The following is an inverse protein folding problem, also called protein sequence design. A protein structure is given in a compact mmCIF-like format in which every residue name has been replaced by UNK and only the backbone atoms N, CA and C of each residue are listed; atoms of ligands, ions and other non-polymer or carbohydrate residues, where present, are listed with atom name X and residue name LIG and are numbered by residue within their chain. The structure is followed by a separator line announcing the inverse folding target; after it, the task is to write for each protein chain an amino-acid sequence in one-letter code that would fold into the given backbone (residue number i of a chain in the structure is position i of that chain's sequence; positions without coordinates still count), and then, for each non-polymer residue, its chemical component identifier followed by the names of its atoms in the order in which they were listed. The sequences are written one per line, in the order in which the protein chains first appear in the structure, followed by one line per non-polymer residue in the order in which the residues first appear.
data_IF_053666488158
#
_entry.id   IF_053666488158
#
_cell.length_a   1.000
_cell.length_b   1.000
_cell.length_c   1.000
_cell.angle_alpha   90.00
_cell.angle_beta   90.00
_cell.angle_gamma   90.00
#
_symmetry.space_group_name_H-M   'P 1'
#
loop_
_entity.id
_entity.type
_entity.pdbx_description
1 polymer ?
#
# COMPACT_ATOMS: atom_id res chain seq x y z
N UNK A 1 -66.84 -0.83 4.39
CA UNK A 1 -66.22 -0.84 3.10
C UNK A 1 -65.20 -0.33 2.86
N UNK A 2 -64.49 -1.05 2.59
CA UNK A 2 -62.70 -0.58 2.56
C UNK A 2 -62.59 0.19 0.90
N UNK A 3 -62.08 1.49 0.75
CA UNK A 3 -61.91 1.91 -0.48
C UNK A 3 -61.45 1.27 -1.08
N UNK A 4 -61.36 1.11 -2.68
CA UNK A 4 -60.58 1.16 -3.43
C UNK A 4 -59.14 1.79 -3.77
N UNK A 5 -58.06 0.64 -3.76
CA UNK A 5 -56.73 1.46 -4.33
C UNK A 5 -56.58 2.43 -5.25
N UNK A 6 -57.42 2.06 -6.21
CA UNK A 6 -57.62 2.85 -7.57
C UNK A 6 -57.73 4.16 -7.98
N UNK A 7 -58.17 5.15 -6.87
CA UNK A 7 -58.36 6.66 -6.80
C UNK A 7 -56.60 6.90 -6.14
N UNK A 8 -55.91 7.06 -7.60
CA UNK A 8 -54.73 8.14 -6.87
C UNK A 8 -55.13 10.03 -6.82
N UNK A 9 -54.25 10.11 -5.90
CA UNK A 9 -53.71 11.08 -5.56
C UNK A 9 -52.87 11.54 -5.77
N UNK A 10 -52.22 13.20 -5.94
CA UNK A 10 -51.59 14.51 -6.56
C UNK A 10 -50.60 14.08 -5.80
N UNK A 11 -49.48 12.89 -6.28
CA UNK A 11 -48.06 12.33 -5.95
C UNK A 11 -47.91 11.10 -7.48
N UNK A 12 -48.45 11.35 -8.52
CA UNK A 12 -47.73 10.94 -9.97
C UNK A 12 -46.44 9.73 -9.61
N UNK A 13 -47.10 8.07 -8.74
CA UNK A 13 -46.37 6.85 -9.01
C UNK A 13 -47.26 6.21 -8.59
N UNK A 14 -47.96 5.25 -9.39
CA UNK A 14 -48.61 4.20 -9.73
C UNK A 14 -48.06 2.83 -10.33
N UNK A 15 -47.75 2.13 -9.74
CA UNK A 15 -47.23 0.34 -10.27
C UNK A 15 -48.14 0.02 -11.54
N UNK A 16 -48.14 -0.20 -12.61
CA UNK A 16 -48.48 -1.42 -13.29
C UNK A 16 -48.88 -0.37 -14.62
N UNK A 17 -48.82 -0.98 -15.99
CA UNK A 17 -49.79 -0.89 -17.23
C UNK A 17 -48.89 0.08 -17.93
N UNK A 18 -47.62 0.05 -18.51
CA UNK A 18 -46.99 0.75 -19.91
C UNK A 18 -47.12 -0.83 -20.80
N UNK A 19 -47.93 -0.98 -21.64
CA UNK A 19 -48.09 -1.73 -22.78
C UNK A 19 -47.08 -0.98 -23.50
N UNK A 20 -46.19 -1.88 -23.91
CA UNK A 20 -45.10 -1.40 -24.85
C UNK A 20 -45.40 -2.16 -26.27
N UNK A 21 -46.22 -1.21 -27.46
CA UNK A 21 -46.20 -1.59 -28.99
C UNK A 21 -44.67 -2.17 -29.51
N UNK A 22 -44.88 -3.31 -30.54
CA UNK A 22 -43.26 -4.03 -30.74
C UNK A 22 -42.48 -2.83 -31.53
N UNK A 23 -41.40 -2.39 -31.34
CA UNK A 23 -40.48 -1.84 -32.18
C UNK A 23 -39.99 -2.89 -33.33
N UNK A 24 -40.68 -2.02 -34.35
CA UNK A 24 -39.69 -2.79 -35.49
C UNK A 24 -38.19 -2.83 -35.74
N UNK A 25 -37.32 -4.18 -35.32
CA UNK A 25 -36.16 -3.41 -35.38
C UNK A 25 -35.44 -3.08 -36.59
N UNK A 26 -34.41 -2.38 -36.35
CA UNK A 26 -33.74 -2.06 -37.96
C UNK A 26 -33.08 -3.03 -38.70
N UNK A 27 -33.87 -3.27 -39.79
CA UNK A 27 -33.46 -4.43 -41.27
C UNK A 27 -31.30 -4.52 -40.73
N UNK A 28 -30.69 -5.19 -40.15
CA UNK A 28 -29.12 -5.16 -40.35
C UNK A 28 -28.63 -5.78 -41.85
N UNK A 29 -28.07 -4.70 -42.61
CA UNK A 29 -27.87 -5.06 -43.93
C UNK A 29 -26.99 -6.03 -43.90
N UNK A 30 -27.32 -7.38 -44.73
CA UNK A 30 -26.64 -8.73 -44.70
C UNK A 30 -25.16 -7.92 -46.02
N UNK A 31 -24.31 -8.25 -44.98
CA UNK A 31 -23.19 -8.40 -45.93
C UNK A 31 -22.97 -8.75 -46.72
N UNK A 32 -23.06 -9.01 -47.87
CA UNK A 32 -22.40 -9.74 -49.20
C UNK A 32 -21.12 -9.61 -49.11
N UNK A 33 -20.35 -11.05 -49.01
CA UNK A 33 -18.82 -11.33 -49.13
C UNK A 33 -18.41 -10.87 -50.45
N UNK A 34 -17.71 -9.76 -51.11
CA UNK A 34 -17.64 -9.69 -52.72
C UNK A 34 -16.04 -9.98 -52.15
N UNK A 35 -15.57 -11.13 -53.08
CA UNK A 35 -14.71 -11.09 -53.59
C UNK A 35 -13.04 -10.42 -53.55
N UNK A 36 -11.98 -10.22 -52.55
CA UNK A 36 -11.04 -8.96 -52.89
C UNK A 36 -10.62 -8.52 -54.09
N UNK A 37 -10.75 -7.62 -54.41
CA UNK A 37 -10.35 -7.22 -55.88
C UNK A 37 -8.67 -6.75 -55.65
N UNK A 38 -7.84 -7.14 -56.75
CA UNK A 38 -6.48 -8.19 -56.74
C UNK A 38 -5.41 -6.84 -56.34
N UNK A 39 -5.40 -5.36 -56.67
CA UNK A 39 -5.33 -4.33 -55.93
C UNK A 39 -4.80 -4.13 -54.49
N UNK A 40 -5.54 -4.91 -53.01
CA UNK A 40 -5.00 -4.71 -52.36
C UNK A 40 -3.82 -5.92 -51.66
N UNK A 41 -3.26 -6.63 -52.59
CA UNK A 41 -2.00 -7.23 -52.35
C UNK A 41 -0.70 -6.59 -51.20
N UNK A 42 -1.10 -6.30 -50.09
CA UNK A 42 -0.20 -5.64 -48.98
C UNK A 42 1.07 -6.23 -49.19
N UNK A 43 2.75 -5.58 -49.42
CA UNK A 43 3.73 -6.61 -49.23
C UNK A 43 4.27 -7.26 -48.45
N UNK A 44 4.31 -8.39 -48.40
CA UNK A 44 4.57 -9.41 -47.49
C UNK A 44 5.53 -9.02 -46.49
N UNK A 45 5.45 -8.75 -45.53
CA UNK A 45 6.38 -8.16 -44.56
C UNK A 45 7.73 -9.68 -44.21
N UNK A 46 8.21 -9.71 -44.27
CA UNK A 46 9.10 -11.18 -43.81
C UNK A 46 8.91 -11.60 -42.71
N UNK A 47 8.28 -12.64 -42.23
CA UNK A 47 8.72 -13.37 -40.97
C UNK A 47 9.77 -12.93 -40.73
N UNK A 48 9.81 -13.18 -39.04
CA UNK A 48 10.73 -12.72 -38.70
C UNK A 48 11.68 -14.35 -38.09
N UNK A 49 12.67 -14.45 -38.52
CA UNK A 49 13.38 -16.29 -38.32
C UNK A 49 13.36 -16.43 -36.84
N UNK A 50 12.81 -17.81 -36.92
CA UNK A 50 12.71 -18.33 -35.13
C UNK A 50 14.17 -18.51 -34.46
N UNK A 51 13.98 -17.32 -33.55
CA UNK A 51 14.78 -17.10 -32.90
C UNK A 51 15.02 -18.31 -31.64
N UNK A 52 16.45 -18.89 -31.73
CA UNK A 52 15.86 -20.47 -30.86
C UNK A 52 15.74 -19.68 -29.71
N UNK A 53 14.31 -20.08 -28.93
CA UNK A 53 14.11 -20.31 -27.35
C UNK A 53 15.12 -21.19 -26.88
N UNK A 54 16.15 -19.88 -26.73
CA UNK A 54 17.27 -20.28 -25.36
C UNK A 54 15.77 -20.75 -24.17
N UNK A 55 16.15 -21.94 -23.63
CA UNK A 55 15.55 -22.50 -22.44
C UNK A 55 16.17 -21.42 -21.80
N UNK A 56 15.53 -20.33 -20.96
CA UNK A 56 15.69 -19.59 -20.03
C UNK A 56 14.35 -20.05 -18.92
N UNK A 57 15.48 -20.60 -17.62
CA UNK A 57 14.45 -21.29 -16.81
C UNK A 57 13.58 -20.24 -16.74
N UNK A 58 12.02 -20.95 -16.67
CA UNK A 58 10.75 -20.81 -16.34
C UNK A 58 11.05 -19.92 -15.08
N UNK A 59 10.70 -18.61 -14.95
CA UNK A 59 10.79 -18.09 -13.62
C UNK A 59 9.87 -18.92 -12.94
N UNK A 60 10.46 -19.44 -12.31
CA UNK A 60 9.12 -20.34 -10.80
C UNK A 60 8.34 -19.77 -10.63
N UNK A 61 6.96 -19.36 -10.40
CA UNK A 61 5.99 -18.66 -9.82
C UNK A 61 6.40 -18.33 -8.51
N UNK A 62 6.43 -17.39 -7.90
CA UNK A 62 6.87 -17.05 -6.36
C UNK A 62 5.38 -17.85 -5.78
N UNK A 63 5.98 -18.39 -4.59
CA UNK A 63 5.29 -19.53 -3.95
C UNK A 63 4.79 -18.48 -2.57
N UNK A 64 3.67 -18.32 -2.26
CA UNK A 64 2.97 -18.12 -1.05
C UNK A 64 2.53 -19.09 -0.01
N UNK A 65 3.15 -19.71 0.74
CA UNK A 65 3.20 -20.44 1.66
C UNK A 65 2.93 -19.87 3.25
N UNK A 66 2.90 -21.00 4.41
CA UNK A 66 2.02 -20.66 5.23
C UNK A 66 3.88 -21.39 6.07
N UNK A 67 4.76 -20.82 7.24
CA UNK A 67 5.71 -20.97 8.19
C UNK A 67 5.40 -21.16 9.20
N UNK A 68 6.15 -22.44 9.58
CA UNK A 68 5.98 -23.05 10.90
C UNK A 68 4.74 -24.26 10.55
N UNK A 69 4.75 -25.14 12.14
CA UNK A 69 4.28 -26.24 12.00
C UNK A 69 2.32 -26.16 11.82
N UNK A 70 1.72 -25.19 12.07
CA UNK A 70 0.43 -25.20 12.25
C UNK A 70 0.25 -23.68 10.97
N UNK A 71 -0.85 -24.48 9.85
CA UNK A 71 -1.72 -23.98 9.41
C UNK A 71 -2.35 -22.42 10.03
N UNK A 72 -2.74 -21.12 9.37
CA UNK A 72 -3.33 -20.18 9.51
C UNK A 72 -4.50 -20.23 9.80
N UNK A 73 -5.21 -19.64 10.93
CA UNK A 73 -6.88 -19.95 11.28
C UNK A 73 -7.86 -19.87 10.30
N UNK A 74 -7.32 -19.06 8.94
CA UNK A 74 -7.99 -18.37 8.19
C UNK A 74 -8.02 -18.83 6.37
N UNK A 75 -8.53 -19.20 5.73
CA UNK A 75 -8.05 -19.47 4.42
C UNK A 75 -7.18 -18.10 4.05
N UNK A 76 -6.66 -18.44 2.77
CA UNK A 76 -5.97 -17.20 2.11
C UNK A 76 -6.61 -16.90 1.21
N UNK A 77 -7.32 -17.52 0.68
CA UNK A 77 -8.05 -17.20 -0.23
C UNK A 77 -9.34 -15.71 0.42
N UNK A 78 -9.46 -14.84 -0.94
CA UNK A 78 -10.39 -13.69 -1.05
C UNK A 78 -11.88 -14.12 -0.41
N UNK A 79 -12.62 -13.47 0.92
CA UNK A 79 -14.37 -13.79 1.00
C UNK A 79 -14.75 -12.90 0.74
N UNK A 80 -16.07 -12.32 0.86
CA UNK A 80 -16.89 -11.33 0.63
C UNK A 80 -16.23 -10.11 0.52
N UNK A 81 -16.64 -9.31 -0.82
CA UNK A 81 -16.59 -7.60 -0.83
C UNK A 81 -17.35 -7.21 0.71
N UNK A 82 -16.22 -6.09 1.01
CA UNK A 82 -16.74 -5.33 1.95
C UNK A 82 -18.49 -4.23 1.27
N UNK A 83 -19.46 -4.31 2.17
CA UNK A 83 -20.62 -3.23 1.85
C UNK A 83 -19.92 -2.14 1.14
N UNK A 84 -20.17 -1.33 0.37
CA UNK A 84 -19.94 -0.09 -0.20
C UNK A 84 -21.51 0.88 -0.35
N UNK A 85 -20.82 2.13 0.27
CA UNK A 85 -21.73 3.75 -0.06
C UNK A 85 -21.57 4.27 -1.33
N UNK A 86 -22.95 3.98 -2.15
CA UNK A 86 -22.81 4.88 -3.41
C UNK A 86 -22.18 6.02 -3.64
N UNK A 87 -22.18 7.12 -2.02
CA UNK A 87 -21.74 8.07 -1.97
C UNK A 87 -19.92 8.66 -1.59
N UNK A 88 -19.80 7.32 -1.04
CA UNK A 88 -18.75 7.20 -0.55
C UNK A 88 -17.23 6.10 -1.58
N UNK A 89 -17.76 6.18 -3.05
CA UNK A 89 -16.53 5.16 -3.97
C UNK A 89 -15.56 5.80 -3.66
N UNK A 90 -15.25 7.55 -3.71
CA UNK A 90 -14.15 7.63 -3.55
C UNK A 90 -12.98 7.09 -2.05
N UNK A 91 -13.50 6.48 -1.42
CA UNK A 91 -13.36 6.21 -0.38
C UNK A 91 -12.67 4.54 0.32
N UNK A 92 -13.01 4.16 -1.38
CA UNK A 92 -12.96 2.59 -1.33
C UNK A 92 -11.75 1.95 -1.14
N UNK A 93 -10.78 1.26 -0.41
CA UNK A 93 -9.93 0.52 0.08
C UNK A 93 -9.83 -0.18 -0.58
N UNK A 94 -8.73 -0.54 -1.77
CA UNK A 94 -8.26 -1.65 -2.60
C UNK A 94 -7.41 -2.89 -1.59
N UNK A 95 -8.12 -4.30 -1.84
CA UNK A 95 -7.45 -5.39 -0.90
C UNK A 95 -6.18 -4.75 -0.83
N UNK A 96 -5.46 -5.10 -2.14
CA UNK A 96 -3.92 -5.11 -2.27
C UNK A 96 -3.37 -3.76 -2.77
N UNK A 97 -2.53 -3.10 -2.85
CA UNK A 97 -1.56 -2.36 -3.10
C UNK A 97 0.32 -2.41 -3.32
N UNK A 98 0.45 -2.45 -4.67
CA UNK A 98 1.75 -2.86 -5.25
C UNK A 98 2.30 -1.49 -5.65
N UNK A 99 3.89 -1.26 -5.58
CA UNK A 99 4.53 -0.13 -5.67
C UNK A 99 5.80 -0.91 -5.76
N UNK A 100 6.21 0.55 -6.34
CA UNK A 100 8.11 0.01 -7.41
C UNK A 100 8.47 1.23 -7.66
N UNK A 101 9.46 1.07 -6.91
CA UNK A 101 10.68 2.75 -8.02
C UNK A 101 12.10 1.95 -8.07
N UNK A 102 12.58 2.37 -8.76
CA UNK A 102 14.36 2.14 -9.20
C UNK A 102 14.82 3.90 -9.07
N UNK A 103 16.08 4.15 -8.29
CA UNK A 103 16.60 5.05 -8.59
C UNK A 103 18.24 5.20 -8.37
N UNK A 104 18.83 5.99 -8.75
CA UNK A 104 20.73 5.53 -8.82
C UNK A 104 21.12 4.60 -7.49
N UNK A 105 21.30 5.56 -6.57
CA UNK A 105 21.11 4.74 -4.81
C UNK A 105 20.36 3.79 -4.69
N UNK A 106 19.45 3.47 -4.55
CA UNK A 106 18.19 2.41 -4.07
C UNK A 106 16.97 2.01 -5.47
N UNK A 107 16.37 0.78 -4.56
CA UNK A 107 15.59 -0.15 -5.33
C UNK A 107 14.28 0.37 -4.28
N UNK A 108 13.08 0.25 -4.00
CA UNK A 108 11.79 0.48 -3.14
C UNK A 108 10.95 -0.13 -4.10
N UNK A 109 10.44 -0.95 -2.99
CA UNK A 109 9.10 -2.08 -3.06
C UNK A 109 8.30 -1.24 -1.79
N UNK A 110 6.84 -1.63 -2.14
CA UNK A 110 6.06 -1.55 -1.01
C UNK A 110 5.14 -1.96 -1.25
N UNK A 111 3.86 -2.48 -0.48
CA UNK A 111 3.02 -2.98 -0.69
C UNK A 111 2.19 -2.89 0.63
N UNK A 112 0.74 -2.97 0.30
CA UNK A 112 0.12 -2.90 1.69
C UNK A 112 -1.05 -4.23 0.98
N UNK A 113 -1.17 -5.02 2.09
CA UNK A 113 -2.28 -6.22 1.76
C UNK A 113 -3.22 -6.21 2.98
N UNK A 114 -4.67 -6.64 2.25
CA UNK A 114 -5.70 -7.03 3.49
C UNK A 114 -5.16 -8.34 3.89
N UNK A 115 -5.32 -8.23 6.00
CA UNK A 115 -4.99 -9.30 6.83
C UNK A 115 -6.34 -10.69 6.45
N UNK A 116 -6.19 -11.91 6.29
CA UNK A 116 -6.68 -13.04 6.73
C UNK A 116 -8.12 -12.68 7.21
N UNK A 117 -7.53 -12.28 8.53
CA UNK A 117 -9.00 -12.00 9.22
C UNK A 117 -10.06 -10.80 8.95
N UNK A 118 -9.86 -9.71 7.82
CA UNK A 118 -9.80 -8.92 7.25
C UNK A 118 -11.09 -9.40 6.06
N UNK A 119 -10.33 -10.34 5.15
CA UNK A 119 -11.00 -11.23 4.38
C UNK A 119 -11.96 -12.22 4.53
N UNK A 120 -11.70 -12.97 5.81
CA UNK A 120 -12.63 -14.02 6.18
C UNK A 120 -14.31 -12.95 6.46
N UNK A 121 -14.12 -12.16 7.34
CA UNK A 121 -15.43 -11.38 7.90
C UNK A 121 -15.74 -10.15 6.83
N UNK A 122 -15.06 -10.37 5.49
CA UNK A 122 -15.85 -9.33 4.71
C UNK A 122 -15.35 -7.79 4.78
N UNK A 123 -14.47 -7.78 5.46
CA UNK A 123 -14.38 -6.08 5.93
C UNK A 123 -12.85 -5.71 5.06
N UNK A 124 -12.97 -4.65 4.85
CA UNK A 124 -12.19 -3.53 4.33
C UNK A 124 -10.46 -3.52 4.71
N UNK A 125 -9.65 -3.19 4.00
CA UNK A 125 -8.01 -3.43 4.78
C UNK A 125 -8.36 -2.00 5.77
N UNK A 126 -7.78 -1.92 6.44
CA UNK A 126 -7.65 -1.11 7.65
C UNK A 126 -6.59 0.21 7.68
N UNK A 127 -5.17 -0.77 7.29
CA UNK A 127 -4.12 -0.33 7.24
C UNK A 127 -3.98 0.34 5.47
N UNK A 128 -3.48 1.80 5.40
CA UNK A 128 -2.81 2.43 4.06
C UNK A 128 -1.58 2.81 3.79
N UNK A 129 -1.18 3.18 2.47
CA UNK A 129 0.17 3.31 2.31
C UNK A 129 -0.15 4.35 0.91
N UNK A 130 0.82 5.12 1.00
CA UNK A 130 0.71 6.27 0.23
C UNK A 130 2.14 6.32 -0.08
N UNK A 131 2.69 6.35 -1.28
CA UNK A 131 4.20 6.71 -2.29
C UNK A 131 3.46 7.54 -2.93
N UNK A 132 4.72 8.59 -2.55
CA UNK A 132 4.91 10.35 -3.81
C UNK A 132 6.01 10.56 -3.94
N UNK A 133 6.19 11.03 -5.19
CA UNK A 133 7.33 11.88 -5.75
C UNK A 133 7.46 13.11 -5.53
N UNK A 134 8.34 13.92 -4.92
CA UNK A 134 7.71 15.39 -5.19
C UNK A 134 9.26 15.75 -5.19
N UNK A 135 8.53 17.42 -6.12
CA UNK A 135 10.11 17.96 -6.69
C UNK A 135 10.84 17.29 -7.78
N UNK A 136 11.73 18.08 -8.22
CA UNK A 136 12.84 17.20 -9.81
C UNK A 136 14.16 17.72 -9.76
N UNK A 137 14.86 16.77 -10.31
CA UNK A 137 16.11 16.76 -10.43
C UNK A 137 16.76 16.24 -9.08
N UNK A 138 17.89 16.31 -8.80
CA UNK A 138 18.33 15.89 -7.33
C UNK A 138 17.70 16.48 -6.06
N UNK A 139 16.90 17.25 -5.92
CA UNK A 139 15.99 17.75 -4.99
C UNK A 139 14.78 17.37 -4.75
N UNK A 140 14.69 16.23 -5.86
CA UNK A 140 13.66 15.36 -5.70
C UNK A 140 13.75 14.11 -4.40
N UNK A 141 12.30 14.17 -3.92
CA UNK A 141 12.17 13.33 -2.50
C UNK A 141 11.19 12.72 -2.56
N UNK A 142 11.23 11.35 -2.33
CA UNK A 142 10.17 9.98 -2.44
C UNK A 142 9.70 10.20 -1.10
N UNK A 143 8.21 9.79 -0.24
CA UNK A 143 8.04 9.96 0.76
C UNK A 143 7.05 8.49 0.67
N UNK A 144 7.38 7.67 1.51
CA UNK A 144 6.79 6.61 1.56
C UNK A 144 5.67 6.76 3.35
N UNK A 145 4.98 6.79 3.00
CA UNK A 145 3.96 7.00 4.32
C UNK A 145 2.62 6.01 4.45
N UNK A 146 2.83 5.19 5.43
CA UNK A 146 2.21 4.02 5.71
C UNK A 146 1.39 3.98 6.41
N UNK A 147 0.28 4.22 7.29
CA UNK A 147 -0.33 3.79 8.78
C UNK A 147 -1.64 2.67 8.83
N UNK A 148 -1.88 2.30 10.00
CA UNK A 148 -2.69 1.38 10.36
C UNK A 148 -3.29 1.50 11.68
N UNK A 149 -4.40 1.20 11.64
CA UNK A 149 -5.19 1.48 13.19
C UNK A 149 -5.51 0.03 13.43
N UNK A 150 -6.17 -0.02 14.47
CA UNK A 150 -6.91 -1.27 15.74
C UNK A 150 -7.76 -1.82 15.28
N UNK A 151 -7.97 -2.92 14.82
CA UNK A 151 -8.70 -3.70 14.53
C UNK A 151 -10.26 -3.34 15.42
N UNK A 152 -10.27 -3.20 16.46
CA UNK A 152 -11.26 -2.86 17.08
C UNK A 152 -12.47 -1.77 17.26
N UNK A 153 -11.18 -0.12 16.24
CA UNK A 153 -11.60 0.72 16.50
C UNK A 153 -12.10 0.86 14.77
N UNK A 154 -13.88 1.42 14.59
CA UNK A 154 -14.14 1.36 14.00
C UNK A 154 -14.27 2.38 12.80
N UNK A 155 -13.21 3.20 12.73
CA UNK A 155 -13.00 4.33 12.01
C UNK A 155 -11.33 4.40 11.88
N UNK A 156 -10.76 3.27 12.04
CA UNK A 156 -9.11 2.97 11.81
C UNK A 156 -8.59 3.23 10.39
N UNK A 157 -9.96 2.49 9.39
CA UNK A 157 -9.57 2.56 7.77
C UNK A 157 -9.65 4.42 7.26
N UNK A 158 -10.43 5.05 7.70
CA UNK A 158 -10.80 6.41 7.17
C UNK A 158 -9.50 7.28 7.90
N UNK A 159 -9.24 6.55 9.36
CA UNK A 159 -8.11 7.34 10.09
C UNK A 159 -6.05 7.52 9.30
N UNK A 160 -6.41 6.51 8.83
CA UNK A 160 -5.17 6.00 8.99
C UNK A 160 -5.02 6.70 7.13
N UNK A 161 -5.84 6.70 6.46
CA UNK A 161 -6.17 7.07 5.23
C UNK A 161 -5.74 8.93 5.16
N UNK A 162 -6.56 9.31 5.87
CA UNK A 162 -6.67 10.94 6.48
C UNK A 162 -4.85 11.55 7.25
N UNK A 163 -4.52 10.65 7.86
CA UNK A 163 -3.36 10.52 8.41
C UNK A 163 -2.09 10.78 7.50
N UNK A 164 -2.23 9.92 6.51
CA UNK A 164 -1.11 9.73 5.69
C UNK A 164 -1.38 10.70 4.31
N UNK A 165 -2.49 11.23 4.23
CA UNK A 165 -2.40 11.96 3.17
C UNK A 165 -2.23 13.24 3.78
N UNK A 166 -2.43 13.51 5.00
CA UNK A 166 -2.14 14.79 5.41
C UNK A 166 -1.11 14.94 5.49
N UNK A 167 0.06 14.42 6.24
CA UNK A 167 1.31 13.74 6.47
C UNK A 167 1.90 14.37 4.92
N UNK A 168 1.90 13.57 3.75
CA UNK A 168 2.04 13.69 2.35
C UNK A 168 2.13 15.10 1.94
N UNK A 169 0.66 15.75 2.07
CA UNK A 169 0.59 16.69 1.34
C UNK A 169 1.69 18.10 2.24
N UNK A 170 1.50 17.85 3.76
CA UNK A 170 2.68 18.29 4.56
C UNK A 170 4.30 18.32 4.18
N UNK A 171 4.58 17.64 4.21
CA UNK A 171 5.76 17.11 3.42
C UNK A 171 5.85 17.47 1.66
N UNK A 172 5.18 17.19 0.80
CA UNK A 172 5.43 17.80 -0.37
C UNK A 172 4.82 19.28 -1.01
N UNK A 173 4.50 19.88 0.56
CA UNK A 173 4.53 21.08 0.68
C UNK A 173 6.14 21.81 1.11
N UNK A 174 6.61 21.01 2.03
CA UNK A 174 8.00 22.01 2.49
C UNK A 174 9.25 21.03 2.02
N UNK A 175 9.23 20.19 0.57
CA UNK A 175 9.99 19.23 0.25
C UNK A 175 11.57 19.94 0.20
N UNK A 176 11.43 21.14 -0.81
CA UNK A 176 12.97 21.73 -0.57
C UNK A 176 13.19 21.79 0.11
N UNK A 177 13.00 22.24 1.49
CA UNK A 177 13.14 22.62 2.61
C UNK A 177 14.12 21.27 3.22
N UNK A 178 12.82 20.18 2.96
CA UNK A 178 13.12 19.03 3.73
C UNK A 178 14.34 18.26 2.95
N UNK A 179 14.84 18.43 1.35
CA UNK A 179 16.02 17.74 0.68
C UNK A 179 16.95 18.60 0.96
N UNK A 180 17.09 20.09 1.49
CA UNK A 180 18.17 20.64 2.14
C UNK A 180 18.44 20.15 3.10
N UNK A 181 17.54 20.18 4.04
CA UNK A 181 17.80 20.26 5.80
C UNK A 181 18.68 18.52 6.04
N UNK A 182 18.44 17.23 4.61
CA UNK A 182 18.13 16.36 4.47
C UNK A 182 20.03 16.50 3.93
N UNK A 183 20.08 16.94 3.25
CA UNK A 183 21.66 16.64 2.57
C UNK A 183 22.63 17.55 3.39
N UNK A 184 21.83 18.94 3.94
CA UNK A 184 22.86 19.25 5.22
C UNK A 184 23.30 18.91 6.48
N UNK A 185 22.41 17.50 6.72
CA UNK A 185 22.40 16.61 8.21
C UNK A 185 22.23 17.46 9.03
N UNK A 186 20.78 18.30 9.20
CA UNK A 186 20.37 19.17 9.84
C UNK A 186 19.35 18.57 10.98
N UNK A 187 19.73 17.19 11.47
CA UNK A 187 19.16 16.46 12.10
C UNK A 187 18.02 16.80 13.27
N UNK A 188 18.14 18.04 14.14
CA UNK A 188 17.46 18.23 14.87
C UNK A 188 16.43 19.14 14.28
N UNK A 189 16.65 20.07 12.79
CA UNK A 189 15.30 20.46 12.52
C UNK A 189 15.01 19.54 11.54
N UNK A 190 15.11 18.73 10.93
CA UNK A 190 14.56 17.63 10.63
C UNK A 190 13.46 16.82 11.41
N UNK A 191 13.86 16.10 12.41
CA UNK A 191 13.10 15.99 13.88
C UNK A 191 11.73 16.79 14.64
N UNK A 192 12.24 17.87 14.56
CA UNK A 192 11.17 19.07 15.02
C UNK A 192 10.09 19.02 13.92
N UNK A 193 10.66 19.24 12.81
CA UNK A 193 9.82 19.64 11.84
C UNK A 193 8.98 18.36 11.70
N UNK A 194 9.25 17.02 11.42
CA UNK A 194 8.93 15.96 11.17
C UNK A 194 7.41 15.54 12.26
N UNK A 195 8.14 15.86 13.70
CA UNK A 195 7.48 15.96 14.65
C UNK A 195 6.17 17.02 14.89
N UNK A 196 6.39 18.10 14.71
CA UNK A 196 4.91 18.87 14.52
C UNK A 196 4.15 18.78 13.58
N UNK A 197 4.98 18.64 12.04
CA UNK A 197 4.07 17.62 10.96
C UNK A 197 2.99 16.75 11.38
N UNK A 198 3.35 15.26 12.38
CA UNK A 198 2.73 14.49 12.80
C UNK A 198 2.08 14.63 13.83
N UNK A 199 2.36 15.73 14.45
CA UNK A 199 1.44 16.19 15.92
C UNK A 199 0.02 17.01 14.98
N UNK A 200 0.17 17.53 14.10
CA UNK A 200 -0.63 18.23 13.28
C UNK A 200 -1.54 17.21 13.07
N UNK A 201 -1.13 16.21 12.30
CA UNK A 201 -1.65 15.36 11.74
C UNK A 201 -2.82 14.68 12.71
N UNK A 202 -2.56 14.36 13.92
CA UNK A 202 -3.07 13.33 14.97
C UNK A 202 -3.79 14.88 15.84
N UNK A 203 -3.33 15.64 15.85
CA UNK A 203 -4.12 16.76 16.13
C UNK A 203 -5.97 16.92 15.29
N UNK A 204 -5.52 16.78 13.95
CA UNK A 204 -6.54 16.51 12.84
C UNK A 204 -7.74 15.16 13.12
N UNK A 205 -6.77 14.40 13.65
CA UNK A 205 -8.02 13.34 13.75
C UNK A 205 -8.34 13.20 14.91
N UNK A 206 -8.09 14.18 15.71
CA UNK A 206 -8.89 13.79 17.05
C UNK A 206 -10.14 14.99 16.76
N UNK A 207 -9.67 16.39 16.43
CA UNK A 207 -11.23 17.21 15.78
C UNK A 207 -12.12 16.48 15.06
N UNK A 208 -11.46 15.72 14.10
CA UNK A 208 -12.30 14.52 13.31
C UNK A 208 -13.08 13.70 14.38
N UNK A 209 -12.69 13.25 14.96
CA UNK A 209 -13.06 11.91 16.58
C UNK A 209 -14.25 12.85 17.17
N UNK A 210 -13.99 13.61 17.71
CA UNK A 210 -15.31 15.04 18.12
C UNK A 210 -16.21 15.13 17.30
N UNK A 211 -16.23 15.58 15.80
CA UNK A 211 -16.78 15.64 14.77
C UNK A 211 -18.15 14.85 15.01
N UNK A 212 -17.39 13.17 15.24
CA UNK A 212 -18.08 12.61 14.75
C UNK A 212 -18.91 11.81 15.59
N UNK A 213 -18.50 12.18 17.47
CA UNK A 213 -19.11 11.45 18.17
C UNK A 213 -17.81 10.46 18.93
N UNK A 214 -17.04 10.35 18.14
CA UNK A 214 -16.46 9.20 18.82
C UNK A 214 -15.22 9.52 19.84
N UNK A 215 -14.92 8.44 20.66
CA UNK A 215 -13.61 8.50 21.27
C UNK A 215 -12.33 8.97 20.18
N UNK A 216 -11.25 9.33 20.79
CA UNK A 216 -10.14 9.77 20.47
C UNK A 216 -9.85 8.05 19.42
N UNK A 217 -9.53 7.16 20.73
CA UNK A 217 -9.22 5.59 20.41
C UNK A 217 -9.82 5.07 19.26
N UNK A 218 -11.05 5.52 18.66
CA UNK A 218 -11.55 4.75 17.86
C UNK A 218 -11.58 5.39 16.45
N UNK A 219 -10.81 6.63 16.64
CA UNK A 219 -10.70 7.04 15.29
C UNK A 219 -9.13 7.48 14.95
N UNK A 220 -8.21 6.91 15.35
CA UNK A 220 -6.67 7.09 14.97
C UNK A 220 -5.93 5.83 14.71
N UNK A 221 -4.66 6.08 14.26
CA UNK A 221 -3.61 5.37 13.49
C UNK A 221 -2.10 5.16 13.74
N UNK A 222 -1.11 4.06 13.67
CA UNK A 222 -0.27 3.96 13.88
C UNK A 222 0.26 4.62 12.56
N UNK A 223 1.36 5.69 12.27
CA UNK A 223 1.90 6.17 11.56
C UNK A 223 3.26 5.51 11.29
N UNK A 224 3.85 5.55 9.83
CA UNK A 224 5.46 5.67 9.48
C UNK A 224 5.67 6.24 8.65
N UNK A 225 6.58 6.57 8.49
CA UNK A 225 6.77 7.74 7.20
C UNK A 225 8.63 7.40 6.77
N UNK A 226 8.95 7.09 5.90
CA UNK A 226 10.18 6.97 5.56
C UNK A 226 10.69 8.08 4.14
N UNK A 227 11.69 8.72 4.38
CA UNK A 227 12.05 10.00 3.30
C UNK A 227 12.99 9.90 2.91
N UNK A 228 13.10 9.84 1.28
CA UNK A 228 13.90 8.97 0.27
C UNK A 228 14.33 10.12 -0.62
N UNK A 229 15.89 10.81 -0.66
CA UNK A 229 16.23 11.51 -1.65
C UNK A 229 17.08 10.85 -2.73
N UNK A 230 16.26 11.39 -3.74
CA UNK A 230 16.65 10.93 -5.33
C UNK A 230 18.19 11.15 -5.28
N UNK A 231 18.80 11.94 -5.24
CA UNK A 231 20.22 12.33 -5.37
C UNK A 231 21.43 11.30 -4.75
N UNK A 232 21.47 10.68 -5.91
CA UNK A 232 22.43 9.36 -5.81
C UNK A 232 23.61 9.64 -4.93
N UNK A 233 24.01 10.89 -4.77
CA UNK A 233 24.99 11.67 -3.88
C UNK A 233 24.61 11.40 -2.12
N UNK A 234 22.77 11.75 -2.09
CA UNK A 234 22.48 11.88 -0.57
C UNK A 234 21.98 10.38 -0.35
N UNK A 235 22.70 9.25 -0.08
CA UNK A 235 22.56 8.12 1.08
C UNK A 235 22.05 8.24 2.51
N UNK A 236 21.63 9.34 2.89
CA UNK A 236 20.92 9.53 4.29
C UNK A 236 19.47 8.77 3.99
N UNK A 237 18.81 8.23 4.89
CA UNK A 237 17.62 7.72 4.93
C UNK A 237 16.65 8.41 6.54
N UNK A 238 15.45 8.96 5.90
CA UNK A 238 14.78 9.43 7.20
C UNK A 238 13.46 8.70 7.65
N UNK A 239 13.27 7.94 8.73
CA UNK A 239 12.03 7.60 9.13
C UNK A 239 11.66 8.57 10.24
N UNK A 240 10.82 8.35 10.65
CA UNK A 240 9.56 9.23 11.66
C UNK A 240 8.32 8.85 11.78
N UNK A 241 7.73 8.45 13.09
CA UNK A 241 6.08 8.26 12.77
C UNK A 241 5.65 8.33 14.60
N UNK A 242 4.88 7.65 14.56
CA UNK A 242 3.96 6.84 16.27
C UNK A 242 3.43 6.14 15.98
N UNK A 243 3.06 5.37 17.26
CA UNK A 243 1.99 4.29 17.16
C UNK A 243 2.68 3.09 16.55
N UNK A 244 1.97 1.88 16.58
CA UNK A 244 2.66 0.55 16.22
C UNK A 244 3.44 0.43 14.95
N UNK A 245 4.12 -0.54 14.61
CA UNK A 245 5.07 -0.75 12.96
C UNK A 245 6.35 -1.27 14.30
N UNK A 246 7.24 -0.90 12.64
CA UNK A 246 8.82 -1.42 13.01
C UNK A 246 9.56 -0.95 11.96
N UNK A 247 10.83 -0.65 12.29
CA UNK A 247 11.79 -0.17 11.29
C UNK A 247 12.99 -1.50 11.51
N UNK A 248 13.02 -2.07 10.35
CA UNK A 248 14.11 -2.83 10.38
C UNK A 248 15.32 -3.07 9.49
N UNK A 249 16.72 -3.68 9.82
CA UNK A 249 17.29 -3.77 8.41
C UNK A 249 17.95 -5.06 8.69
N UNK A 250 18.26 -5.44 7.15
CA UNK A 250 18.74 -6.81 6.68
C UNK A 250 20.30 -6.44 6.56
N UNK A 251 21.21 -6.97 7.37
CA UNK A 251 22.82 -6.52 6.60
C UNK A 251 23.43 -7.93 6.96
N UNK A 252 24.32 -8.73 5.79
CA UNK A 252 24.79 -9.92 5.64
C UNK A 252 23.75 -11.31 6.29
N UNK A 253 22.44 -11.38 6.06
CA UNK A 253 21.80 -12.19 6.30
C UNK A 253 21.23 -11.94 7.37
N UNK A 254 21.18 -10.76 8.38
CA UNK A 254 20.94 -10.49 9.60
C UNK A 254 19.99 -9.79 9.82
N UNK A 255 18.92 -9.90 10.28
CA UNK A 255 18.11 -8.92 10.41
C UNK A 255 18.07 -8.02 12.18
N UNK A 256 17.90 -6.96 11.91
CA UNK A 256 17.98 -5.69 13.30
C UNK A 256 17.25 -5.41 13.11
N UNK A 257 16.33 -5.01 14.69
CA UNK A 257 15.45 -4.71 15.02
C UNK A 257 15.80 -2.77 15.14
N UNK A 258 15.46 -1.56 14.08
CA UNK A 258 16.09 -0.61 14.73
C UNK A 258 15.62 0.81 15.45
N UNK A 259 14.14 0.08 15.88
CA UNK A 259 13.40 0.74 17.36
C UNK A 259 14.11 0.10 18.29
N UNK A 260 14.14 -1.37 18.41
CA UNK A 260 14.64 -1.62 20.06
C UNK A 260 16.10 -1.28 20.16
N UNK A 261 17.12 -1.53 19.20
CA UNK A 261 18.29 -1.25 19.20
C UNK A 261 19.00 -0.01 20.57
N UNK A 262 18.30 1.06 21.03
CA UNK A 262 18.61 1.88 21.95
C UNK A 262 18.96 3.02 21.30
N UNK A 263 18.66 3.20 19.76
CA UNK A 263 19.09 4.35 19.20
C UNK A 263 17.61 5.05 18.28
N UNK A 264 16.43 4.55 19.10
CA UNK A 264 15.27 5.98 18.84
C UNK A 264 15.68 7.00 19.87
N UNK A 265 15.89 7.89 19.31
CA UNK A 265 16.16 8.94 20.45
C UNK A 265 14.43 9.46 20.72
N UNK A 266 14.58 9.64 22.13
CA UNK A 266 13.90 9.65 22.78
C UNK A 266 12.17 9.37 22.97
N UNK A 267 11.55 8.86 23.66
CA UNK A 267 10.36 8.37 23.77
C UNK A 267 9.12 9.42 24.73
N UNK A 268 9.66 10.69 24.89
CA UNK A 268 8.77 11.71 25.29
C UNK A 268 7.54 12.02 23.97
N UNK A 269 6.36 11.82 24.20
CA UNK A 269 5.16 11.78 23.72
C UNK A 269 4.71 10.75 22.13
N UNK A 270 6.09 9.74 22.85
CA UNK A 270 5.60 8.86 21.73
C UNK A 270 6.51 8.67 19.96
N UNK A 271 6.83 9.94 20.08
CA UNK A 271 6.95 10.09 18.75
C UNK A 271 8.99 9.54 18.16
N UNK A 272 8.65 8.93 17.12
CA UNK A 272 10.02 8.06 16.73
C UNK A 272 10.36 8.91 15.49
N UNK A 273 11.96 8.89 15.48
CA UNK A 273 13.02 9.62 14.62
C UNK A 273 13.89 8.92 14.08
N UNK A 274 14.00 8.76 13.07
CA UNK A 274 15.91 8.24 12.96
C UNK A 274 16.30 8.70 11.54
N UNK A 275 17.33 8.76 11.24
CA UNK A 275 17.94 9.29 10.15
C UNK A 275 19.54 9.16 9.97
N UNK A 276 19.80 7.68 9.39
CA UNK A 276 20.61 7.03 9.07
C UNK A 276 21.34 6.87 7.48
N UNK A 277 22.71 7.31 7.63
CA UNK A 277 23.25 7.12 5.83
C UNK A 277 23.60 5.67 5.87
N UNK A 278 22.40 5.12 4.44
CA UNK A 278 22.80 3.94 4.08
C UNK A 278 23.71 3.36 3.36
N UNK A 279 23.98 2.22 3.88
CA UNK A 279 25.63 1.25 2.75
C UNK A 279 24.75 0.76 2.16
N UNK A 280 25.61 -0.03 1.05
CA UNK A 280 25.56 -0.72 -0.25
C UNK A 280 25.41 -2.06 0.54
N UNK A 281 24.34 -2.74 -0.04
CA UNK A 281 23.71 -3.86 0.06
C UNK A 281 23.37 -4.41 1.55
N UNK A 282 22.53 -3.22 2.06
CA UNK A 282 21.24 -3.01 3.61
C UNK A 282 20.21 -3.30 2.87
N UNK A 283 19.50 -3.75 3.65
CA UNK A 283 17.51 -3.65 3.20
C UNK A 283 17.31 -2.96 4.32
N UNK A 284 16.08 -1.79 4.09
CA UNK A 284 15.62 -1.17 4.98
C UNK A 284 14.18 -1.52 5.24
N UNK A 285 13.46 -2.01 6.05
CA UNK A 285 12.05 -2.23 6.16
C UNK A 285 11.10 -1.32 7.05
N UNK A 286 10.45 -0.95 6.12
CA UNK A 286 9.51 -0.06 7.56
C UNK A 286 8.10 -0.99 7.28
N UNK A 287 7.15 -0.98 8.53
CA UNK A 287 5.87 -1.89 8.52
C UNK A 287 4.94 -1.74 8.96
N UNK A 288 3.85 -2.08 9.35
CA UNK A 288 2.98 -1.62 9.93
C UNK A 288 3.09 -2.48 10.62
N UNK A 289 1.76 -2.58 12.26
CA UNK A 289 2.12 -3.45 13.44
C UNK A 289 1.96 -5.15 13.10
N UNK A 290 0.96 -5.39 11.74
CA UNK A 290 1.10 -6.96 11.20
C UNK A 290 2.15 -7.58 11.00
N UNK A 291 2.91 -6.72 10.08
CA UNK A 291 4.24 -7.33 9.89
C UNK A 291 5.30 -7.10 11.00
N UNK A 292 5.46 -6.28 11.76
CA UNK A 292 6.12 -5.75 12.47
C UNK A 292 6.31 -7.30 13.62
N UNK A 293 5.23 -7.05 14.38
CA UNK A 293 4.99 -8.27 15.14
C UNK A 293 5.32 -9.43 15.02
N UNK A 294 5.08 -9.93 13.90
CA UNK A 294 6.04 -11.64 13.52
C UNK A 294 6.93 -11.57 13.15
N UNK A 295 7.86 -10.24 12.40
CA UNK A 295 9.14 -9.90 12.38
C UNK A 295 10.07 -10.09 13.90
N UNK A 296 9.41 -9.82 15.22
CA UNK A 296 10.01 -9.57 16.20
C UNK A 296 9.78 -10.87 17.22
N UNK A 297 8.71 -11.66 16.57
CA UNK A 297 8.33 -13.16 17.29
C UNK A 297 8.99 -14.18 16.81
N UNK A 298 8.77 -14.15 15.60
CA UNK A 298 8.79 -15.49 14.49
C UNK A 298 10.37 -15.46 13.60
N UNK A 299 10.95 -16.43 14.21
CA UNK A 299 12.22 -16.70 13.90
C UNK A 299 12.17 -17.29 12.59
N UNK A 300 11.27 -17.73 12.20
CA UNK A 300 10.63 -18.69 10.97
C UNK A 300 10.83 -17.25 9.97
N UNK A 301 9.83 -16.17 10.14
CA UNK A 301 9.76 -15.35 9.41
C UNK A 301 10.82 -14.62 8.86
N UNK A 302 11.99 -14.41 9.89
CA UNK A 302 13.24 -13.55 9.40
C UNK A 302 14.10 -14.02 8.77
N UNK A 303 14.23 -15.62 9.08
CA UNK A 303 14.74 -16.41 8.71
C UNK A 303 14.79 -16.90 7.25
N UNK A 304 13.39 -17.09 6.75
CA UNK A 304 12.75 -17.07 5.72
C UNK A 304 13.17 -15.95 4.36
N UNK A 305 12.73 -14.79 5.18
CA UNK A 305 12.86 -13.20 4.22
C UNK A 305 14.57 -12.95 4.55
N UNK A 306 14.85 -13.63 5.36
CA UNK A 306 16.47 -13.22 5.12
C UNK A 306 17.23 -13.86 3.81
N UNK A 307 16.74 -14.84 3.98
CA UNK A 307 17.30 -16.46 2.48
C UNK A 307 16.90 -15.51 1.12
N UNK A 308 15.62 -15.13 1.05
CA UNK A 308 15.09 -14.33 -0.40
C UNK A 308 15.38 -12.88 -0.18
N UNK A 309 15.67 -12.15 0.73
CA UNK A 309 16.01 -10.92 0.56
C UNK A 309 17.21 -10.53 0.18
N UNK A 310 18.21 -11.35 0.81
CA UNK A 310 19.69 -11.38 0.59
C UNK A 310 20.60 -11.77 -0.61
N UNK A 311 19.48 -12.05 -1.55
CA UNK A 311 20.17 -12.61 -2.93
C UNK A 311 20.40 -11.01 -3.69
N UNK A 312 21.65 -11.30 -4.59
CA UNK A 312 22.30 -10.02 -5.05
C UNK A 312 21.37 -9.11 -6.23
N UNK A 313 20.22 -9.43 -6.55
CA UNK A 313 18.94 -8.41 -7.20
C UNK A 313 18.29 -8.52 -6.12
N UNK A 314 17.10 -6.72 -5.70
CA UNK A 314 16.02 -6.76 -5.42
C UNK A 314 14.59 -7.81 -5.87
N UNK A 315 14.47 -8.35 -5.19
CA UNK A 315 12.88 -9.32 -5.43
C UNK A 315 12.11 -8.39 -6.52
N UNK A 316 11.73 -8.94 -7.43
CA UNK A 316 10.63 -8.13 -8.73
C UNK A 316 9.46 -8.06 -7.86
N UNK A 317 8.27 -7.94 -8.21
CA UNK A 317 7.34 -7.22 -7.26
C UNK A 317 6.26 -8.54 -7.18
N UNK A 318 6.45 -9.20 -8.28
CA UNK A 318 5.66 -10.52 -7.61
C UNK A 318 6.09 -11.12 -6.29
N UNK A 319 7.65 -11.31 -6.58
CA UNK A 319 8.34 -12.20 -5.43
C UNK A 319 8.09 -11.25 -3.93
N UNK A 320 8.35 -9.95 -4.31
CA UNK A 320 7.94 -9.08 -2.90
C UNK A 320 6.62 -8.78 -2.88
N UNK A 321 5.47 -8.93 -3.37
CA UNK A 321 4.15 -9.41 -2.84
C UNK A 321 3.94 -10.96 -2.20
N UNK A 322 4.67 -11.82 -2.80
CA UNK A 322 4.70 -13.14 -2.20
C UNK A 322 5.42 -13.10 -0.84
N UNK A 323 6.55 -12.61 -0.58
CA UNK A 323 7.31 -12.49 0.33
C UNK A 323 6.16 -11.69 1.90
N UNK A 324 5.90 -10.59 1.63
CA UNK A 324 4.58 -9.93 2.36
C UNK A 324 3.68 -10.67 2.71
N UNK A 325 3.25 -11.78 1.64
CA UNK A 325 2.04 -12.43 2.38
C UNK A 325 2.32 -13.74 2.80
N UNK A 326 3.88 -14.01 3.45
CA UNK A 326 3.71 -15.31 4.10
C UNK A 326 2.91 -15.25 5.22
N UNK A 327 2.26 -16.65 5.40
CA UNK A 327 1.37 -16.32 6.35
C UNK A 327 2.22 -16.96 7.95
N UNK A 328 1.62 -16.63 8.90
CA UNK A 328 1.95 -17.26 10.49
C UNK A 328 0.46 -17.26 11.06
N UNK A 329 0.54 -18.67 11.82
CA UNK A 329 0.07 -18.58 12.58
C UNK A 329 -0.48 -17.77 13.38
N UNK A 330 -1.94 -17.27 14.39
CA UNK A 330 -2.08 -15.71 14.84
C UNK A 330 -1.94 -14.63 14.47
N UNK A 331 -1.27 -14.38 13.11
CA UNK A 331 -0.92 -13.20 12.84
C UNK A 331 -1.72 -13.12 11.50
N UNK A 332 -3.16 -12.07 11.40
CA UNK A 332 -3.97 -12.24 10.42
C UNK A 332 -4.09 -11.31 10.44
N UNK A 333 -3.63 -9.72 10.88
CA UNK A 333 -4.28 -8.98 10.66
C UNK A 333 -3.41 -8.15 9.20
N UNK A 334 -3.82 -7.15 8.86
CA UNK A 334 -3.19 -5.98 7.44
C UNK A 334 -1.94 -6.10 7.72
N UNK A 335 -0.97 -6.19 6.46
CA UNK A 335 0.30 -5.71 6.62
C UNK A 335 0.80 -4.75 5.79
N UNK A 336 1.18 -3.84 6.06
CA UNK A 336 1.93 -2.87 5.05
C UNK A 336 3.34 -2.85 5.15
N UNK A 337 3.98 -2.82 4.42
CA UNK A 337 5.75 -2.78 3.91
C UNK A 337 6.01 -2.04 3.53
N UNK A 338 6.95 -1.31 3.20
CA UNK A 338 8.31 -0.83 2.82
C UNK A 338 9.40 -0.85 2.73
N UNK A 339 9.89 -1.64 1.57
CA UNK A 339 11.73 -2.53 1.85
C UNK A 339 12.28 -1.61 0.45
N UNK A 340 13.37 -0.77 1.01
CA UNK A 340 14.79 -0.40 0.25
C UNK A 340 15.74 -1.14 0.15
N UNK A 341 16.39 -1.61 -1.01
CA UNK A 341 17.44 -2.33 -1.26
C UNK A 341 18.52 -0.93 -1.74
N UNK A 342 19.99 -1.15 -1.21
CA UNK A 342 20.61 0.28 -1.27
C UNK A 342 21.75 -0.42 -2.41
N UNK A 343 21.79 -0.09 -2.84
CA UNK A 343 23.25 0.06 -4.39
C UNK A 343 24.32 0.65 -3.84
#
# INVERSE_FOLDING_TARGET
MPRDPRAGGATGYALGGVDVPPVAGPELPVRRTQAPRREDRTEEVPAPLPVPAADAPAERRPEVHHLGDRAPTYAAEPGALPPADPAALDGLTPDTVLEGARYGSYTLRAASLRGDSARYRGEARRDFLLTARFGGGDDALVLVALAGGDRAAPGAAEAAAELCRTVAAAVGRSQGRLAEDIRAGRRDALRSGLQRLTDRGYGRLRARAAELGLAEAAYTAGLRGLLLPVDPECRTRVCFGAGAGGLFRLRSGQWEDLETAGQAEDTEGGFRFRAAVARPGDTLLLCSGGLAEPMREEAALTAELAARWSEAEPPGLAAFLADTQLRLKGYADDRTAAAVWEA
#
